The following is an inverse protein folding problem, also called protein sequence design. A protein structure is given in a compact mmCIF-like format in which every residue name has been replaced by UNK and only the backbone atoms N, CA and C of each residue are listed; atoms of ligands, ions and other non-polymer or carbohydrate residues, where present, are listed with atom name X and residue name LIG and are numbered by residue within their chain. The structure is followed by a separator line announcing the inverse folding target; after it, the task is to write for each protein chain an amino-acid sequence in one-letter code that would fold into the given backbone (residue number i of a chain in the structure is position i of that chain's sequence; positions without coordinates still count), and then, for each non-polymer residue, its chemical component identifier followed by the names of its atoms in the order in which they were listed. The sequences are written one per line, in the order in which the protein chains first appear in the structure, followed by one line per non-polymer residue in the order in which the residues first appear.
data_IF_525173649806
#
_entry.id   IF_525173649806
#
_cell.length_a   1.000
_cell.length_b   1.000
_cell.length_c   1.000
_cell.angle_alpha   90.00
_cell.angle_beta   90.00
_cell.angle_gamma   90.00
#
_symmetry.space_group_name_H-M   'P 1'
#
loop_
_entity.id
_entity.type
_entity.pdbx_description
1 polymer ?
#
# COMPACT_ATOMS: atom_id res chain seq x y z
N UNK A 1 -1.59 -9.67 12.11
CA UNK A 1 -1.05 -9.13 11.53
C UNK A 1 -1.16 -10.83 10.05
N UNK A 2 0.09 -11.51 10.01
CA UNK A 2 -0.54 -12.94 10.78
C UNK A 2 -2.22 -13.56 9.74
N UNK A 3 -3.02 -13.51 11.32
CA UNK A 3 -4.40 -13.49 11.40
C UNK A 3 -5.24 -13.02 9.93
N UNK A 4 -5.24 -12.18 9.61
CA UNK A 4 -5.79 -11.90 8.69
C UNK A 4 -4.74 -11.88 7.16
N UNK A 5 -3.69 -12.38 7.39
CA UNK A 5 -2.73 -12.49 5.92
C UNK A 5 -3.30 -14.07 5.72
N UNK A 6 -3.27 -14.93 7.18
CA UNK A 6 -4.03 -16.44 6.65
C UNK A 6 -5.94 -16.29 6.57
N UNK A 7 -6.46 -15.54 6.65
CA UNK A 7 -7.85 -15.03 6.58
C UNK A 7 -7.86 -14.65 4.91
N UNK A 8 -7.12 -13.86 4.33
CA UNK A 8 -6.34 -13.71 2.66
C UNK A 8 -6.34 -14.71 2.12
N UNK A 9 -5.63 -15.95 2.66
CA UNK A 9 -5.78 -16.81 1.80
C UNK A 9 -6.74 -17.67 1.84
N UNK A 10 -7.77 -18.15 2.97
CA UNK A 10 -9.35 -18.51 3.02
C UNK A 10 -9.72 -17.77 1.86
N UNK A 11 -9.86 -16.68 2.00
CA UNK A 11 -10.60 -15.88 1.18
C UNK A 11 -10.07 -16.32 -0.40
N UNK A 12 -9.45 -16.31 -0.61
CA UNK A 12 -8.87 -16.45 -2.20
C UNK A 12 -9.54 -18.18 -2.82
N UNK A 13 -9.34 -19.06 -1.59
CA UNK A 13 -9.57 -20.33 -2.02
C UNK A 13 -11.36 -20.44 -2.00
N UNK A 14 -11.84 -19.35 -1.19
CA UNK A 14 -13.15 -19.25 -1.24
C UNK A 14 -13.54 -18.67 -2.16
N UNK A 15 -12.73 -17.77 -3.50
CA UNK A 15 -13.78 -16.65 -4.34
C UNK A 15 -13.20 -18.21 -5.55
N UNK A 16 -11.39 -18.59 -5.39
CA UNK A 16 -11.64 -19.73 -6.61
C UNK A 16 -10.78 -20.79 -6.26
N UNK A 17 -12.40 -21.67 -5.99
CA UNK A 17 -12.17 -23.14 -5.35
C UNK A 17 -11.73 -24.26 -6.78
N UNK A 18 -10.29 -24.92 -6.33
CA UNK A 18 -9.90 -25.64 -6.85
C UNK A 18 -8.98 -25.53 -7.72
N UNK A 19 -8.59 -24.19 -8.18
CA UNK A 19 -8.03 -23.54 -8.49
C UNK A 19 -6.71 -22.81 -8.14
N UNK A 20 -6.11 -22.82 -7.10
CA UNK A 20 -4.87 -22.35 -6.58
C UNK A 20 -4.33 -23.51 -6.52
N UNK A 21 -3.42 -24.05 -6.94
CA UNK A 21 -2.39 -25.31 -7.15
C UNK A 21 -1.78 -25.88 -5.39
N UNK A 22 -1.78 -26.61 -5.60
CA UNK A 22 -1.12 -27.43 -4.67
C UNK A 22 0.39 -27.12 -3.79
N UNK A 23 0.86 -26.16 -3.09
CA UNK A 23 2.16 -25.52 -3.20
C UNK A 23 2.20 -25.59 -1.18
N UNK A 24 3.37 -25.35 -1.37
CA UNK A 24 3.82 -24.89 0.02
C UNK A 24 4.59 -23.80 0.21
N UNK A 25 4.55 -22.54 0.92
CA UNK A 25 5.35 -21.26 0.55
C UNK A 25 6.07 -20.82 2.02
N UNK A 26 7.03 -20.13 2.62
CA UNK A 26 7.49 -19.39 3.43
C UNK A 26 6.92 -17.96 3.50
N UNK A 27 5.99 -17.71 4.33
CA UNK A 27 5.51 -16.09 4.76
C UNK A 27 5.84 -15.70 6.01
N UNK A 28 7.08 -14.35 5.64
CA UNK A 28 7.04 -13.67 7.07
C UNK A 28 6.44 -12.28 6.76
N UNK A 29 5.27 -11.96 8.16
CA UNK A 29 4.47 -11.17 8.54
C UNK A 29 5.40 -9.62 9.18
N UNK A 30 6.45 -9.94 9.34
CA UNK A 30 7.24 -8.52 9.88
C UNK A 30 7.55 -7.34 8.63
N UNK A 31 7.72 -6.15 8.98
CA UNK A 31 7.86 -4.87 8.23
C UNK A 31 9.10 -5.10 7.19
N UNK A 32 9.91 -5.43 7.36
CA UNK A 32 11.47 -5.57 6.66
C UNK A 32 11.64 -6.67 5.66
N UNK A 33 11.98 -6.16 4.12
CA UNK A 33 12.19 -7.07 3.32
C UNK A 33 13.83 -7.64 3.85
N UNK A 34 14.04 -9.21 4.12
CA UNK A 34 15.17 -9.52 4.91
C UNK A 34 16.61 -10.38 3.77
N UNK A 35 16.04 -10.86 2.21
CA UNK A 35 16.49 -11.86 1.42
C UNK A 35 17.30 -10.33 0.40
N UNK A 36 18.34 -10.03 0.89
CA UNK A 36 19.63 -9.33 0.70
C UNK A 36 20.05 -9.60 -0.37
N UNK A 37 20.03 -8.62 -1.56
CA UNK A 37 20.58 -9.34 -2.98
C UNK A 37 21.95 -9.92 -2.60
N UNK A 38 23.18 -9.05 -1.96
CA UNK A 38 24.72 -9.04 -1.80
C UNK A 38 24.77 -10.56 -1.30
N UNK A 39 24.11 -11.77 -0.43
CA UNK A 39 24.67 -12.91 0.11
C UNK A 39 23.99 -14.12 -1.11
N UNK A 40 23.57 -13.54 -2.28
CA UNK A 40 23.02 -14.51 -3.29
C UNK A 40 23.77 -13.99 -4.06
N UNK A 41 24.78 -13.30 -4.54
CA UNK A 41 25.05 -12.59 -5.93
C UNK A 41 26.75 -13.39 -6.09
N UNK A 42 26.95 -14.04 -7.08
CA UNK A 42 28.15 -14.94 -7.14
C UNK A 42 28.54 -15.89 -7.68
N UNK A 43 29.41 -16.34 -8.32
CA UNK A 43 29.82 -17.75 -8.70
C UNK A 43 29.55 -18.98 -7.52
N UNK A 44 29.84 -19.16 -6.52
CA UNK A 44 29.25 -20.02 -5.44
C UNK A 44 28.39 -19.38 -4.35
N UNK A 45 27.15 -18.67 -4.80
CA UNK A 45 26.40 -18.00 -4.03
C UNK A 45 25.43 -18.96 -3.78
N UNK A 46 24.27 -19.52 -2.56
CA UNK A 46 23.50 -20.05 -2.93
C UNK A 46 22.41 -19.59 -3.48
N UNK A 47 21.17 -20.16 -3.99
CA UNK A 47 20.03 -19.86 -4.27
C UNK A 47 19.33 -19.00 -3.55
N UNK A 48 18.99 -18.19 -3.17
CA UNK A 48 17.95 -17.56 -2.83
C UNK A 48 16.64 -18.14 -1.79
N UNK A 49 16.21 -18.28 -1.02
CA UNK A 49 15.20 -19.15 -0.30
C UNK A 49 13.86 -18.55 -1.01
N UNK A 50 12.67 -18.86 -1.16
CA UNK A 50 11.97 -17.81 -1.45
C UNK A 50 11.04 -17.86 -0.16
N UNK A 51 10.68 -16.31 0.02
CA UNK A 51 10.52 -15.42 1.34
C UNK A 51 8.69 -14.59 0.65
N UNK A 52 7.63 -15.07 0.94
CA UNK A 52 7.08 -13.92 0.64
C UNK A 52 6.66 -12.91 1.93
N UNK A 53 6.71 -11.98 1.56
CA UNK A 53 6.62 -10.72 2.44
C UNK A 53 5.48 -9.55 1.54
N UNK A 54 5.29 -8.96 2.51
CA UNK A 54 4.37 -7.41 2.31
C UNK A 54 4.60 -6.07 1.21
N UNK A 55 6.56 -6.13 1.39
CA UNK A 55 6.78 -5.50 0.11
C UNK A 55 8.10 -5.87 -0.30
N UNK A 56 9.44 -5.53 -0.91
CA UNK A 56 10.35 -5.47 -1.36
C UNK A 56 11.18 -4.41 -1.63
N UNK A 57 12.37 -4.39 -1.87
CA UNK A 57 13.18 -2.95 -2.16
C UNK A 57 14.34 -3.50 -3.30
N UNK A 58 14.77 -3.12 -4.30
CA UNK A 58 15.48 -2.70 -5.20
C UNK A 58 17.10 -4.20 -4.84
N UNK A 59 17.17 -4.16 -3.51
CA UNK A 59 18.03 -4.86 -2.93
C UNK A 59 17.84 -6.37 -2.42
N UNK A 60 16.38 -6.53 -2.50
CA UNK A 60 15.83 -7.50 -1.73
C UNK A 60 15.46 -9.02 -2.84
N UNK A 61 14.92 -9.68 -2.24
CA UNK A 61 14.48 -11.08 -3.55
C UNK A 61 12.99 -11.66 -2.55
N UNK A 62 12.57 -10.67 -1.41
CA UNK A 62 11.26 -10.87 -0.74
C UNK A 62 10.44 -10.59 -1.91
N UNK A 63 9.66 -12.21 -2.05
CA UNK A 63 7.92 -11.99 -3.01
C UNK A 63 6.94 -11.18 -2.03
N UNK A 64 6.44 -10.21 -3.10
CA UNK A 64 5.90 -9.36 -2.58
C UNK A 64 4.87 -9.86 -3.36
N UNK A 65 3.72 -10.12 -1.41
CA UNK A 65 1.97 -9.81 -2.01
C UNK A 65 1.52 -9.20 -0.67
N UNK A 66 -0.15 -8.89 -1.13
CA UNK A 66 -0.93 -7.81 -0.70
C UNK A 66 -0.72 -8.28 0.63
N UNK A 67 -0.80 -7.10 1.69
CA UNK A 67 -1.03 -6.94 3.40
C UNK A 67 -2.10 -7.40 3.47
N UNK A 68 -2.12 -7.67 4.96
CA UNK A 68 -2.68 -7.93 5.64
C UNK A 68 -4.66 -7.18 5.68
N UNK A 69 -3.88 -6.02 5.42
CA UNK A 69 -5.27 -4.98 5.30
C UNK A 69 -6.46 -4.73 4.21
N UNK A 70 -5.99 -5.35 3.56
CA UNK A 70 -6.82 -5.72 2.83
C UNK A 70 -8.03 -6.10 3.51
N UNK A 71 -7.87 -7.06 4.02
CA UNK A 71 -9.83 -7.67 4.56
C UNK A 71 -9.73 -7.37 6.11
N UNK A 72 -8.47 -5.92 6.48
CA UNK A 72 -9.17 -5.51 7.72
C UNK A 72 -8.03 -5.06 8.69
N UNK A 73 -7.74 -4.20 9.48
CA UNK A 73 -7.27 -3.52 10.36
C UNK A 73 -7.73 -3.78 12.08
N UNK A 74 -8.46 -4.65 12.29
CA UNK A 74 -9.07 -4.27 13.59
C UNK A 74 -8.63 -3.42 14.61
N UNK A 75 -7.20 -4.06 14.99
CA UNK A 75 -6.83 -3.63 16.15
C UNK A 75 -6.25 -1.82 16.44
N UNK A 76 -6.53 -1.45 14.85
CA UNK A 76 -6.74 0.48 15.42
C UNK A 76 -8.16 0.73 14.41
N UNK A 77 -8.90 -0.15 13.97
CA UNK A 77 -10.25 0.32 12.88
C UNK A 77 -9.92 0.44 12.17
N UNK A 78 -9.15 -0.10 11.35
CA UNK A 78 -8.96 0.28 9.64
C UNK A 78 -9.96 -0.90 9.17
N UNK A 79 -11.32 -0.73 8.49
CA UNK A 79 -12.17 -1.67 7.98
C UNK A 79 -11.49 -2.31 6.80
N UNK A 80 -11.77 -3.53 6.25
CA UNK A 80 -11.40 -4.10 5.02
C UNK A 80 -11.67 -3.26 3.49
N UNK A 81 -11.31 -3.62 2.63
CA UNK A 81 -11.04 -2.42 1.43
C UNK A 81 -11.96 -1.93 0.95
N UNK A 82 -12.52 -3.47 0.66
CA UNK A 82 -13.88 -3.08 0.13
C UNK A 82 -14.99 -2.48 0.40
N UNK A 83 -15.09 -2.14 1.79
CA UNK A 83 -15.85 -1.19 2.59
C UNK A 83 -15.48 0.49 2.45
N UNK A 84 -14.07 0.30 2.93
CA UNK A 84 -13.45 1.76 3.12
C UNK A 84 -13.01 2.25 2.03
N UNK A 85 -12.36 1.70 0.59
CA UNK A 85 -12.34 2.19 -0.78
C UNK A 85 -14.07 2.86 -0.97
N UNK A 86 -15.40 2.32 -0.96
CA UNK A 86 -16.67 3.34 -0.76
C UNK A 86 -16.39 3.97 -0.27
N UNK A 87 -16.33 4.01 1.06
CA UNK A 87 -16.05 5.44 2.12
C UNK A 87 -15.08 6.17 1.98
N UNK A 88 -14.36 6.27 1.29
CA UNK A 88 -13.36 7.31 0.89
C UNK A 88 -13.61 7.93 -0.47
N UNK A 89 -14.65 6.91 -1.64
CA UNK A 89 -15.10 7.39 -2.49
C UNK A 89 -16.37 8.14 -2.27
N UNK A 90 -17.00 8.15 -1.36
CA UNK A 90 -18.18 9.33 -0.82
C UNK A 90 -17.22 10.67 0.00
N UNK A 91 -16.06 9.88 0.71
CA UNK A 91 -15.88 10.92 1.69
C UNK A 91 -14.77 12.26 -0.12
N UNK A 92 -14.82 11.64 -0.95
CA UNK A 92 -14.44 12.29 -2.02
C UNK A 92 -15.36 13.40 -2.12
N UNK A 93 -16.43 13.05 -2.41
CA UNK A 93 -17.63 13.75 -2.89
C UNK A 93 -18.04 14.62 -1.55
N UNK A 94 -17.40 14.96 -0.62
CA UNK A 94 -18.34 15.64 0.47
C UNK A 94 -17.59 17.24 0.56
N UNK A 95 -16.43 17.44 -0.19
CA UNK A 95 -16.05 18.81 -0.71
C UNK A 95 -15.87 18.54 -2.01
N UNK A 96 -15.25 19.95 -2.48
CA UNK A 96 -14.87 19.89 -4.30
C UNK A 96 -13.48 20.33 -4.03
N UNK A 97 -12.55 19.57 -4.81
CA UNK A 97 -11.12 19.66 -4.43
C UNK A 97 -10.51 21.12 -4.40
N UNK A 98 -11.43 22.26 -5.21
CA UNK A 98 -10.93 24.02 -5.11
C UNK A 98 -11.51 24.23 -3.91
N UNK A 99 -12.17 23.74 -2.80
CA UNK A 99 -12.30 24.47 -1.53
C UNK A 99 -12.34 23.10 -0.81
N UNK A 100 -11.05 22.70 -0.77
CA UNK A 100 -10.62 21.57 0.02
C UNK A 100 -8.90 22.57 0.46
N UNK A 101 -8.86 22.49 1.86
CA UNK A 101 -7.33 23.49 2.60
C UNK A 101 -6.02 23.14 1.90
N UNK A 102 -5.89 24.35 1.43
CA UNK A 102 -4.66 24.41 0.72
C UNK A 102 -2.81 23.99 1.36
N UNK A 103 -3.27 22.97 1.87
CA UNK A 103 -2.04 22.76 2.54
C UNK A 103 -1.58 21.07 2.28
N UNK A 104 -0.28 20.39 2.56
CA UNK A 104 0.17 19.14 3.06
C UNK A 104 -0.62 18.59 4.23
N UNK A 105 -1.17 17.74 3.97
CA UNK A 105 -1.69 16.65 5.29
C UNK A 105 -1.18 15.95 6.03
N UNK A 106 -0.41 15.28 6.83
CA UNK A 106 -0.52 13.83 7.26
C UNK A 106 -0.58 13.95 8.42
N UNK A 107 -1.35 12.53 9.14
CA UNK A 107 -1.30 11.95 10.26
C UNK A 107 -0.96 11.13 10.69
N UNK A 108 -0.24 10.64 11.46
CA UNK A 108 0.81 9.20 11.75
C UNK A 108 1.30 8.63 13.05
N UNK A 109 1.84 8.09 13.23
CA UNK A 109 2.78 7.50 14.00
C UNK A 109 4.27 7.92 14.07
N UNK A 110 5.06 8.83 14.36
CA UNK A 110 6.07 9.40 13.95
C UNK A 110 7.14 8.69 14.60
N UNK A 111 7.12 8.06 15.79
CA UNK A 111 7.97 7.35 16.79
C UNK A 111 8.65 5.95 15.96
N UNK A 112 7.75 5.59 14.72
CA UNK A 112 8.29 4.33 14.16
C UNK A 112 9.54 4.22 13.00
N UNK A 113 9.79 5.41 12.79
CA UNK A 113 10.63 5.86 11.69
C UNK A 113 11.72 7.05 11.94
N UNK A 114 12.72 7.09 11.69
CA UNK A 114 13.33 8.55 12.33
C UNK A 114 12.83 9.82 11.07
N UNK A 115 12.28 8.93 9.88
CA UNK A 115 12.10 10.00 8.44
C UNK A 115 11.01 10.64 9.09
N UNK A 116 9.65 10.34 10.00
CA UNK A 116 8.77 10.25 10.69
C UNK A 116 8.48 11.64 11.56
N UNK A 117 9.82 11.19 12.03
CA UNK A 117 9.93 11.73 13.26
C UNK A 117 10.51 13.28 12.43
N UNK A 118 11.62 13.69 11.68
CA UNK A 118 11.88 14.47 10.71
C UNK A 118 10.99 15.16 10.16
N UNK A 119 9.91 14.45 9.61
CA UNK A 119 8.55 15.53 9.06
C UNK A 119 7.88 16.12 9.97
N UNK A 120 8.18 15.61 11.15
CA UNK A 120 7.43 16.98 12.03
C UNK A 120 8.18 17.93 12.27
N UNK A 121 9.48 18.53 11.69
CA UNK A 121 9.86 19.79 11.48
C UNK A 121 9.17 21.02 10.66
N UNK A 122 8.47 19.94 9.52
CA UNK A 122 8.11 20.55 8.62
C UNK A 122 6.84 21.47 9.03
N UNK A 123 6.13 21.23 10.44
CA UNK A 123 5.37 21.84 10.77
C UNK A 123 5.57 23.48 10.63
N UNK A 124 4.02 23.93 10.90
CA UNK A 124 4.43 26.00 11.10
C UNK A 124 4.83 25.93 12.46
N UNK A 125 6.02 27.36 12.29
CA UNK A 125 6.30 27.98 13.65
C UNK A 125 6.17 29.73 13.32
N UNK A 126 6.57 30.28 14.23
CA UNK A 126 6.23 31.48 14.13
C UNK A 126 6.82 32.33 13.07
N UNK A 127 8.22 31.86 12.61
CA UNK A 127 9.29 31.97 11.75
C UNK A 127 9.27 31.63 10.33
N UNK A 128 8.26 30.30 9.90
CA UNK A 128 8.57 29.55 9.24
C UNK A 128 7.01 28.80 9.17
N UNK A 129 6.50 28.83 7.27
CA UNK A 129 5.71 27.57 7.36
C UNK A 129 6.08 27.08 5.73
N UNK A 130 6.21 25.54 6.24
CA UNK A 130 6.19 24.94 5.07
C UNK A 130 4.89 24.49 4.09
N UNK A 131 3.78 24.71 4.91
CA UNK A 131 2.79 25.01 4.14
C UNK A 131 2.19 23.34 4.02
N UNK A 132 3.13 22.73 5.21
CA UNK A 132 2.99 21.31 5.90
C UNK A 132 1.81 21.29 7.36
N UNK A 133 1.01 20.38 7.42
CA UNK A 133 -0.07 19.84 8.72
C UNK A 133 0.23 18.48 9.10
N UNK A 134 1.00 18.42 9.62
CA UNK A 134 1.33 17.11 10.34
C UNK A 134 1.11 17.17 11.75
N UNK A 135 0.43 15.67 11.95
CA UNK A 135 -0.71 15.32 13.16
C UNK A 135 0.03 13.88 13.55
N UNK A 136 0.31 13.86 15.17
CA UNK A 136 0.60 12.60 15.75
C UNK A 136 -0.54 12.09 15.84
N UNK A 137 -0.61 10.81 15.70
CA UNK A 137 -1.51 9.68 15.38
C UNK A 137 -1.02 8.96 16.63
N UNK A 138 -1.75 8.66 18.22
CA UNK A 138 -1.48 8.12 19.35
C UNK A 138 -2.93 7.13 19.17
N UNK A 139 -2.12 5.88 18.95
CA UNK A 139 -3.25 4.72 18.53
C UNK A 139 -3.88 4.66 19.94
N UNK A 140 -3.53 4.46 21.12
CA UNK A 140 -3.85 3.70 22.59
C UNK A 140 -4.64 4.97 22.90
N UNK A 141 -4.78 6.81 22.84
CA UNK A 141 -5.62 7.65 23.08
C UNK A 141 -6.75 6.93 22.00
N UNK A 142 -6.71 7.06 20.79
CA UNK A 142 -7.80 6.66 19.72
C UNK A 142 -8.57 5.34 20.10
N UNK A 143 -7.76 4.57 20.52
CA UNK A 143 -8.53 3.53 21.18
C UNK A 143 -9.72 3.20 21.57
N UNK A 144 -8.76 4.59 23.31
CA UNK A 144 -9.96 5.29 24.43
C UNK A 144 -11.47 6.49 23.77
N UNK A 145 -11.13 6.23 22.75
CA UNK A 145 -11.79 7.15 22.48
C UNK A 145 -12.47 6.69 21.16
N UNK A 146 -12.82 5.55 20.35
CA UNK A 146 -13.50 4.53 19.81
C UNK A 146 -13.25 5.28 18.51
N UNK A 147 -11.45 5.71 18.52
CA UNK A 147 -10.93 6.27 16.70
C UNK A 147 -12.29 7.15 16.21
N UNK A 148 -12.48 8.10 16.78
CA UNK A 148 -13.19 9.12 16.34
C UNK A 148 -12.56 10.24 15.30
N UNK A 149 -11.70 10.18 15.87
CA UNK A 149 -10.15 11.34 14.44
C UNK A 149 -9.35 10.45 13.93
N UNK A 150 -9.59 9.06 13.63
CA UNK A 150 -8.84 8.47 12.65
C UNK A 150 -9.49 7.81 11.59
N UNK A 151 -10.63 8.59 11.27
CA UNK A 151 -11.88 8.44 10.18
C UNK A 151 -11.01 8.54 8.94
N UNK A 152 -10.49 8.08 8.23
CA UNK A 152 -9.82 7.86 6.79
C UNK A 152 -10.21 8.36 5.67
N UNK A 153 -11.21 8.20 5.57
CA UNK A 153 -12.71 9.40 4.73
C UNK A 153 -13.14 10.74 5.32
N UNK A 154 -12.74 10.82 6.18
CA UNK A 154 -13.31 12.29 7.06
C UNK A 154 -11.82 13.12 6.54
N UNK A 155 -10.63 12.62 6.30
CA UNK A 155 -8.99 13.28 5.70
C UNK A 155 -9.07 13.47 4.36
N UNK A 156 -10.02 13.23 3.76
CA UNK A 156 -9.91 13.72 2.37
C UNK A 156 -10.26 15.50 1.90
N UNK A 157 -10.04 16.52 2.91
CA UNK A 157 -10.44 17.54 2.75
C UNK A 157 -9.50 18.49 2.88
N UNK A 158 -8.20 18.23 2.71
CA UNK A 158 -6.56 18.54 1.80
C UNK A 158 -6.65 18.54 0.68
N UNK A 159 -5.93 19.84 -0.22
CA UNK A 159 -5.52 19.30 -1.62
C UNK A 159 -4.16 18.36 -1.61
N UNK A 160 -3.60 18.39 -0.38
CA UNK A 160 -2.43 17.25 -0.56
C UNK A 160 -2.19 16.60 0.28
N UNK A 161 -1.78 14.98 0.44
CA UNK A 161 -1.83 14.42 1.37
C UNK A 161 -0.10 14.08 1.31
N UNK A 162 0.26 13.86 1.98
CA UNK A 162 1.98 13.16 2.64
C UNK A 162 1.89 12.19 2.74
N UNK A 163 2.62 10.89 2.05
CA UNK A 163 3.21 9.82 2.05
C UNK A 163 4.36 10.01 2.18
N UNK A 164 4.67 9.12 3.67
CA UNK A 164 6.11 9.09 4.24
C UNK A 164 6.35 7.11 4.71
N UNK A 165 7.28 6.71 4.09
CA UNK A 165 7.35 5.22 4.78
C UNK A 165 7.70 5.07 6.64
N UNK A 166 7.32 4.27 7.44
CA UNK A 166 7.52 3.80 8.19
C UNK A 166 8.69 3.13 8.35
N UNK A 167 8.46 2.08 9.48
CA UNK A 167 9.61 1.02 9.68
C UNK A 167 10.13 0.58 8.52
N UNK A 168 8.95 0.22 7.58
CA UNK A 168 9.79 0.36 6.41
C UNK A 168 8.26 0.76 5.10
N UNK A 169 7.87 -0.14 4.36
CA UNK A 169 6.67 0.24 3.68
C UNK A 169 5.07 0.82 4.66
N UNK A 170 4.74 1.51 4.04
CA UNK A 170 3.40 1.78 5.21
C UNK A 170 1.49 2.00 3.96
N UNK A 171 1.67 0.98 5.03
CA UNK A 171 0.06 0.44 4.69
C UNK A 171 -1.24 1.66 4.50
N UNK A 172 -0.82 2.89 4.85
CA UNK A 172 -1.56 4.15 4.46
C UNK A 172 -1.41 4.69 2.83
N UNK A 173 -0.37 4.06 2.06
CA UNK A 173 -0.37 4.49 0.59
C UNK A 173 -1.08 4.46 0.10
N UNK A 174 -2.06 3.54 0.21
CA UNK A 174 -3.40 3.15 -0.84
C UNK A 174 -4.76 4.07 -0.31
N UNK A 175 -4.62 4.47 0.93
CA UNK A 175 -5.73 5.22 1.27
C UNK A 175 -5.45 6.88 1.49
N UNK A 176 -4.28 7.17 1.48
CA UNK A 176 -3.65 8.48 0.53
C UNK A 176 -4.02 8.58 -0.47
N UNK A 177 -3.71 7.97 -1.76
CA UNK A 177 -3.99 8.03 -2.96
C UNK A 177 -5.31 7.47 -3.27
N UNK A 178 -6.23 7.40 -2.68
CA UNK A 178 -7.68 6.90 -2.99
C UNK A 178 -8.58 8.52 -2.35
N UNK A 179 -7.89 9.26 -1.70
CA UNK A 179 -8.57 10.40 -1.46
C UNK A 179 -8.69 11.75 -2.13
N UNK A 180 -8.47 11.54 -3.61
CA UNK A 180 -8.80 12.75 -5.01
C UNK A 180 -7.85 13.97 -4.66
N UNK A 181 -7.02 13.79 -3.15
CA UNK A 181 -5.99 14.93 -2.86
C UNK A 181 -4.53 14.23 -3.70
N UNK A 182 -3.26 15.39 -4.37
CA UNK A 182 -2.29 15.14 -4.65
C UNK A 182 -1.62 14.49 -3.29
N UNK A 183 -1.10 13.31 -3.81
CA UNK A 183 -0.53 12.54 -3.42
C UNK A 183 1.50 13.00 -3.20
N UNK A 184 1.87 13.28 -2.39
CA UNK A 184 3.31 13.84 -2.15
C UNK A 184 3.90 12.90 -1.40
N UNK A 185 4.66 11.87 -2.55
CA UNK A 185 5.45 10.63 -1.91
C UNK A 185 6.33 11.44 -1.58
N UNK A 186 7.13 11.15 -0.58
CA UNK A 186 8.44 11.12 -0.02
C UNK A 186 9.13 9.95 -0.21
N UNK A 187 10.45 10.31 -1.18
CA UNK A 187 11.11 8.95 -2.31
C UNK A 187 11.13 8.04 -1.48
N UNK A 188 10.05 7.17 -1.86
CA UNK A 188 10.29 5.59 -1.08
C UNK A 188 11.46 4.62 -1.41
N UNK A 189 11.77 3.91 -0.60
CA UNK A 189 12.45 3.14 -0.43
C UNK A 189 12.00 1.83 -0.86
N UNK A 190 11.08 1.20 -0.34
CA UNK A 190 10.41 -0.20 -0.84
C UNK A 190 9.27 0.48 -1.46
N UNK A 191 9.13 -1.08 -1.84
CA UNK A 191 7.47 -1.53 -2.93
C UNK A 191 6.57 -2.12 -2.34
N UNK A 192 5.43 -2.11 -2.60
CA UNK A 192 4.50 -3.47 -2.73
C UNK A 192 4.05 -3.92 -3.74
N UNK A 193 2.95 -4.63 -3.71
CA UNK A 193 2.53 -5.34 -4.88
C UNK A 193 1.94 -4.45 -6.15
N UNK A 194 1.60 -3.33 -5.93
CA UNK A 194 0.65 -2.39 -6.78
C UNK A 194 1.61 -0.95 -7.04
N UNK A 195 2.88 -0.73 -5.95
CA UNK A 195 3.42 0.63 -5.72
C UNK A 195 4.25 1.14 -7.13
N UNK A 196 4.83 -0.30 -7.94
CA UNK A 196 5.49 -0.12 -9.06
C UNK A 196 4.73 0.77 -10.46
N UNK A 197 3.75 0.20 -10.69
CA UNK A 197 2.86 0.63 -11.31
C UNK A 197 2.57 2.47 -11.13
N UNK A 198 2.68 3.18 -9.93
CA UNK A 198 2.41 4.41 -9.78
C UNK A 198 3.78 5.26 -10.77
N UNK A 199 3.32 6.18 -11.05
CA UNK A 199 4.15 6.95 -12.59
C UNK A 199 3.88 8.31 -11.77
N UNK A 200 5.12 9.35 -11.39
CA UNK A 200 5.42 10.08 -10.61
C UNK A 200 4.75 11.71 -11.87
N UNK A 201 4.43 12.53 -11.27
CA UNK A 201 3.75 13.43 -12.39
C UNK A 201 2.34 13.06 -12.53
N UNK A 202 1.57 11.67 -12.82
CA UNK A 202 0.72 11.32 -13.35
C UNK A 202 -0.19 10.64 -11.84
N UNK A 203 0.58 9.78 -10.78
CA UNK A 203 -0.13 9.39 -9.97
C UNK A 203 0.14 10.00 -8.87
N UNK A 204 1.10 10.71 -8.69
CA UNK A 204 1.58 11.30 -7.70
C UNK A 204 2.72 12.34 -8.12
N UNK A 205 2.77 13.61 -7.10
CA UNK A 205 4.19 14.33 -6.82
C UNK A 205 5.57 13.73 -5.69
N UNK A 206 6.40 13.75 -6.79
CA UNK A 206 7.53 13.15 -5.86
C UNK A 206 8.20 14.15 -5.10
N UNK A 207 8.63 13.69 -3.48
CA UNK A 207 9.20 14.35 -2.27
C UNK A 207 10.49 14.41 -2.21
N UNK A 208 11.86 15.08 -2.04
CA UNK A 208 12.94 15.29 -1.75
C UNK A 208 13.17 14.14 -0.21
N UNK A 209 14.10 13.28 -0.08
CA UNK A 209 13.78 12.91 1.27
C UNK A 209 14.50 13.44 2.19
N UNK A 210 15.92 14.16 1.40
CA UNK A 210 16.94 15.21 2.08
C UNK A 210 16.28 15.79 2.64
N UNK A 211 15.44 16.92 1.35
CA UNK A 211 15.39 18.38 1.53
C UNK A 211 13.23 18.27 1.65
N UNK A 212 12.83 17.41 2.19
CA UNK A 212 11.57 17.15 2.41
C UNK A 212 10.63 18.40 2.52
N UNK A 213 10.35 19.22 3.50
CA UNK A 213 10.09 20.46 3.95
C UNK A 213 9.76 21.38 2.80
N UNK A 214 11.16 21.65 2.53
CA UNK A 214 10.88 22.45 0.75
C UNK A 214 10.71 21.81 -0.12
N UNK A 215 10.74 20.78 -0.40
CA UNK A 215 10.06 20.32 -1.10
C UNK A 215 8.65 19.85 -1.34
N UNK A 216 8.06 19.78 -0.48
CA UNK A 216 6.51 20.31 0.26
C UNK A 216 5.94 21.36 0.17
N UNK A 217 6.67 22.09 0.32
CA UNK A 217 6.54 23.68 -0.13
C UNK A 217 6.20 23.96 -1.47
N UNK A 218 7.36 23.87 -1.87
CA UNK A 218 7.53 23.95 -3.65
C UNK A 218 6.47 23.44 -3.99
N UNK A 219 5.77 21.70 -3.89
CA UNK A 219 4.80 21.74 -4.30
C UNK A 219 3.29 21.90 -4.54
N UNK A 220 3.41 22.12 -3.06
CA UNK A 220 2.10 23.13 -2.63
C UNK A 220 1.83 24.11 -3.31
N UNK A 221 2.95 25.02 -3.26
CA UNK A 221 2.82 26.71 -4.19
C UNK A 221 2.55 25.82 -5.52
N UNK A 222 3.06 25.52 -5.94
CA UNK A 222 3.27 24.88 -7.51
C UNK A 222 1.70 24.63 -7.82
N UNK A 223 0.96 23.71 -7.04
CA UNK A 223 -0.30 22.90 -7.38
C UNK A 223 -1.51 24.21 -6.83
N UNK A 224 -1.04 25.02 -5.86
CA UNK A 224 -2.11 26.16 -6.11
C UNK A 224 -2.06 26.64 -7.09
N UNK A 225 -0.62 27.36 -7.58
CA UNK A 225 -0.74 28.19 -8.95
C UNK A 225 -1.17 27.41 -10.19
N UNK A 226 -1.11 25.98 -10.20
CA UNK A 226 -1.48 25.02 -11.28
C UNK A 226 -2.58 24.30 -10.59
N UNK A 227 -3.87 24.70 -10.39
CA UNK A 227 -5.24 23.98 -9.61
C UNK A 227 -5.39 22.78 -10.83
N UNK A 228 -5.69 23.42 -12.19
CA UNK A 228 -6.46 21.99 -12.72
C UNK A 228 -5.59 20.66 -13.01
N UNK A 229 -3.71 21.30 -13.08
CA UNK A 229 -3.04 20.16 -13.42
C UNK A 229 -2.89 19.46 -11.65
N UNK A 230 -2.67 19.83 -10.59
CA UNK A 230 -2.96 19.51 -9.47
C UNK A 230 -3.65 18.28 -9.47
N UNK A 231 -5.03 18.66 -9.74
CA UNK A 231 -6.50 17.92 -9.01
C UNK A 231 -6.48 16.84 -9.99
N UNK A 232 -5.97 16.94 -11.24
CA UNK A 232 -5.52 15.76 -11.88
C UNK A 232 -4.75 15.10 -11.97
N UNK A 233 -3.58 15.25 -11.10
CA UNK A 233 -2.95 14.45 -10.15
C UNK A 233 -3.36 13.39 -9.21
N UNK A 234 -4.21 14.36 -8.38
CA UNK A 234 -4.91 13.62 -7.64
C UNK A 234 -5.86 12.44 -8.07
N UNK A 235 -7.20 13.21 -8.94
CA UNK A 235 -7.67 12.01 -9.47
C UNK A 235 -7.21 10.83 -10.34
N UNK A 236 -6.16 11.18 -11.22
CA UNK A 236 -5.48 10.23 -11.23
C UNK A 236 -5.11 8.59 -10.23
N UNK A 237 -4.73 9.17 -9.25
CA UNK A 237 -4.33 8.36 -8.61
C UNK A 237 -5.51 7.42 -8.28
N UNK A 238 -6.40 8.56 -7.21
CA UNK A 238 -7.63 7.43 -6.45
C UNK A 238 -8.36 6.65 -8.07
N UNK A 239 -8.72 7.41 -8.93
CA UNK A 239 -8.73 6.32 -9.94
C UNK A 239 -8.47 5.11 -10.53
N UNK A 240 -6.65 4.22 -10.41
CA UNK A 240 -6.18 3.94 -10.55
C UNK A 240 -6.94 3.06 -9.06
N UNK A 241 -6.26 3.75 -8.16
CA UNK A 241 -6.81 2.91 -6.43
C UNK A 241 -8.53 2.27 -6.65
N UNK A 242 -9.15 3.13 -6.52
CA UNK A 242 -10.38 2.63 -6.62
C UNK A 242 -10.84 1.57 -7.72
N UNK A 243 -10.18 1.86 -9.30
CA UNK A 243 -10.74 1.12 -9.98
C UNK A 243 -9.67 -0.39 -10.58
N UNK A 244 -8.70 0.15 -10.17
CA UNK A 244 -7.38 -0.89 -10.67
C UNK A 244 -6.81 -1.68 -9.42
N UNK A 245 -7.06 -1.31 -8.42
CA UNK A 245 -6.46 -1.51 -6.91
C UNK A 245 -8.16 -2.07 -5.98
N UNK A 246 -9.15 -2.99 -6.91
CA UNK A 246 -10.33 -3.29 -6.00
C UNK A 246 -9.90 -4.86 -5.72
N UNK A 247 -10.87 -5.64 -4.79
CA UNK A 247 -10.70 -6.86 -4.16
C UNK A 247 -10.18 -8.04 -5.15
N UNK A 248 -11.96 -7.89 -6.74
CA UNK A 248 -11.24 -8.54 -7.38
C UNK A 248 -9.67 -9.03 -8.41
N UNK A 249 -9.46 -8.31 -8.32
CA UNK A 249 -8.13 -7.68 -8.56
C UNK A 249 -6.75 -8.35 -7.83
N UNK A 250 -7.06 -8.02 -6.47
CA UNK A 250 -6.37 -8.37 -5.46
C UNK A 250 -6.37 -9.65 -5.35
N UNK A 251 -7.17 -10.43 -5.05
CA UNK A 251 -7.36 -11.94 -5.26
C UNK A 251 -7.03 -12.00 -6.76
N UNK A 252 -6.66 -11.95 -7.80
CA UNK A 252 -6.74 -11.79 -8.90
C UNK A 252 -4.66 -12.22 -9.11
N UNK A 253 -4.25 -10.89 -8.74
CA UNK A 253 -2.63 -11.07 -8.70
C UNK A 253 -2.56 -12.31 -7.29
N UNK A 254 -3.12 -12.23 -6.26
CA UNK A 254 -2.52 -13.46 -5.41
C UNK A 254 -2.57 -15.02 -6.30
N UNK A 255 -4.09 -15.20 -7.00
CA UNK A 255 -4.01 -17.07 -7.67
C UNK A 255 -2.99 -16.72 -8.62
N UNK A 256 -2.87 -15.68 -9.40
CA UNK A 256 -1.47 -15.92 -10.49
C UNK A 256 -0.17 -15.65 -9.51
N UNK A 257 0.24 -15.12 -8.73
CA UNK A 257 1.20 -14.73 -8.18
C UNK A 257 1.10 -16.85 -7.52
N UNK A 258 0.95 -17.34 -7.13
CA UNK A 258 0.45 -18.11 -6.33
C UNK A 258 0.61 -19.79 -7.67
N UNK A 259 -0.22 -19.57 -8.55
CA UNK A 259 0.14 -20.22 -9.72
C UNK A 259 1.51 -20.39 -10.47
N UNK A 260 2.05 -19.32 -10.80
CA UNK A 260 3.24 -19.09 -11.38
C UNK A 260 4.12 -19.40 -10.09
N UNK A 261 4.18 -19.37 -8.95
CA UNK A 261 5.44 -19.82 -7.80
C UNK A 261 5.29 -20.86 -7.67
N UNK A 262 3.66 -22.05 -7.80
CA UNK A 262 3.67 -23.36 -7.81
C UNK A 262 4.18 -24.22 -8.61
N UNK A 263 4.72 -23.51 -9.82
CA UNK A 263 5.23 -23.90 -11.04
C UNK A 263 6.82 -24.02 -11.42
N UNK A 264 7.64 -23.42 -9.77
CA UNK A 264 8.82 -23.55 -9.60
C UNK A 264 9.42 -24.75 -9.04
N UNK A 265 7.72 -24.89 -7.94
CA UNK A 265 8.23 -26.14 -6.88
C UNK A 265 9.28 -27.69 -7.61
N UNK A 266 10.17 -27.86 -7.49
CA UNK A 266 10.47 -29.24 -7.65
C UNK A 266 10.36 -30.38 -7.17
N UNK A 267 8.75 -30.36 -6.53
CA UNK A 267 8.70 -31.48 -5.54
C UNK A 267 7.12 -31.50 -5.82
N UNK A 268 6.66 -32.66 -5.35
CA UNK A 268 4.91 -32.30 -4.59
C UNK A 268 4.78 -32.15 -3.02
N UNK A 269 4.17 -30.89 -3.12
CA UNK A 269 3.86 -30.97 -1.67
C UNK A 269 2.79 -31.82 -1.07
N UNK A 270 3.24 -32.36 0.46
CA UNK A 270 2.30 -32.88 1.51
C UNK A 270 2.39 -32.58 2.40
N UNK A 271 1.46 -32.92 3.12
CA UNK A 271 0.63 -32.00 4.31
C UNK A 271 1.77 -32.44 5.50
N UNK A 272 2.40 -31.76 5.79
CA UNK A 272 3.24 -32.13 7.92
C UNK A 272 2.58 -32.49 8.35
N UNK A 273 3.25 -33.72 9.28
CA UNK A 273 2.35 -34.46 10.21
C UNK A 273 1.65 -33.68 11.36
N UNK A 274 2.37 -32.09 11.55
CA UNK A 274 1.81 -31.68 12.50
C UNK A 274 1.26 -30.10 12.02
N UNK A 275 0.76 -30.30 11.18
CA UNK A 275 0.24 -29.09 10.31
C UNK A 275 -1.74 -28.78 11.17
N UNK A 276 -2.01 -27.63 10.99
CA UNK A 276 -3.17 -27.53 11.48
C UNK A 276 -4.19 -26.88 10.00
N UNK A 277 -4.94 -27.33 9.72
CA UNK A 277 -5.83 -27.09 8.72
C UNK A 277 -6.87 -25.75 9.34
N UNK A 278 -6.92 -25.24 8.09
CA UNK A 278 -7.77 -23.81 8.56
C UNK A 278 -8.69 -23.90 7.82
N UNK A 279 -9.87 -23.39 7.86
CA UNK A 279 -11.00 -23.21 7.27
C UNK A 279 -11.80 -21.57 7.84
N UNK A 280 -12.81 -20.73 7.19
CA UNK A 280 -13.14 -19.38 7.60
C UNK A 280 -13.87 -19.85 8.70
N UNK A 281 -14.64 -20.80 9.14
CA UNK A 281 -15.44 -21.38 10.26
C UNK A 281 -14.26 -21.33 11.60
N UNK A 282 -13.48 -21.86 11.19
CA UNK A 282 -12.23 -22.18 12.32
C UNK A 282 -11.64 -21.31 12.27
N UNK A 283 -11.13 -20.05 11.86
CA UNK A 283 -10.65 -18.59 12.20
C UNK A 283 -11.33 -17.96 12.91
N UNK A 284 -13.24 -17.63 12.57
CA UNK A 284 -13.67 -16.91 12.58
C UNK A 284 -14.81 -17.16 13.63
N UNK A 285 -15.08 -18.29 13.89
CA UNK A 285 -15.71 -18.56 14.97
C UNK A 285 -15.28 -18.17 16.34
N UNK A 286 -14.21 -18.39 16.67
CA UNK A 286 -13.59 -18.01 18.39
C UNK A 286 -13.08 -16.51 18.16
N UNK A 287 -12.91 -16.18 17.15
CA UNK A 287 -12.26 -15.02 17.01
C UNK A 287 -12.48 -13.81 17.70
N UNK A 288 -12.43 -12.97 18.35
CA UNK A 288 -12.61 -11.81 18.90
C UNK A 288 -13.84 -10.95 18.27
N UNK A 289 -14.16 -10.27 19.01
CA UNK A 289 -15.59 -9.30 18.38
C UNK A 289 -15.38 -8.71 17.18
N UNK A 290 -14.48 -7.64 17.89
CA UNK A 290 -13.56 -6.73 16.80
C UNK A 290 -12.87 -7.49 15.27
N UNK A 291 -12.40 -8.16 15.42
CA UNK A 291 -11.59 -9.11 14.85
C UNK A 291 -12.60 -9.75 12.98
N UNK A 292 -13.71 -10.48 14.41
CA UNK A 292 -14.78 -11.33 13.70
C UNK A 292 -15.81 -10.47 12.60
N UNK A 293 -15.85 -9.08 13.60
CA UNK A 293 -16.59 -8.26 12.53
C UNK A 293 -15.97 -8.26 11.42
N UNK A 294 -14.32 -8.22 11.28
CA UNK A 294 -14.15 -7.37 10.14
C UNK A 294 -13.55 -8.55 9.58
N UNK A 295 -13.56 -10.32 9.43
CA UNK A 295 -13.57 -11.39 9.15
C UNK A 295 -15.03 -11.38 8.27
N UNK A 296 -16.40 -11.17 9.44
CA UNK A 296 -17.46 -11.26 8.42
C UNK A 296 -17.91 -10.29 7.31
N UNK A 297 -17.66 -9.25 7.60
CA UNK A 297 -17.32 -8.12 6.12
C UNK A 297 -15.99 -8.55 4.98
N UNK A 298 -15.11 -8.88 5.17
CA UNK A 298 -14.26 -9.25 4.42
C UNK A 298 -14.71 -10.65 3.50
N UNK A 299 -15.74 -11.57 4.18
CA UNK A 299 -16.00 -12.72 3.86
C UNK A 299 -15.82 -13.00 2.58
N UNK A 300 -15.45 -13.52 1.84
CA UNK A 300 -16.05 -13.76 0.10
C UNK A 300 -17.51 -15.13 0.29
N UNK A 301 -18.46 -14.48 0.02
CA UNK A 301 -19.97 -14.83 -0.39
C UNK A 301 -19.41 -15.95 -0.83
N UNK A 302 -19.30 -16.28 -1.82
CA UNK A 302 -19.26 -17.77 -2.71
C UNK A 302 -18.09 -17.35 -4.08
N UNK A 303 -18.27 -18.48 -4.98
CA UNK A 303 -16.90 -18.31 -5.83
C UNK A 303 -17.26 -17.64 -6.89
N UNK A 304 -16.46 -16.92 -7.48
CA UNK A 304 -16.05 -15.97 -8.78
C UNK A 304 -17.02 -16.84 -10.12
N UNK A 305 -18.32 -15.98 -10.50
CA UNK A 305 -19.22 -16.32 -11.37
C UNK A 305 -17.93 -15.86 -12.54
N UNK A 306 -17.05 -14.96 -12.83
CA UNK A 306 -15.82 -14.82 -13.61
C UNK A 306 -14.78 -14.94 -13.39
N UNK A 307 -14.80 -15.55 -14.74
CA UNK A 307 -12.41 -16.01 -14.55
C UNK A 307 -12.03 -14.54 -14.28
N UNK A 308 -10.40 -15.23 -13.68
CA UNK A 308 -9.96 -14.34 -13.27
C UNK A 308 -9.36 -13.17 -14.14
N UNK A 309 -8.35 -12.42 -14.57
CA UNK A 309 -8.10 -11.06 -15.07
C UNK A 309 -7.11 -12.48 -15.89
N UNK A 310 -6.64 -11.86 -17.29
CA UNK A 310 -5.17 -12.45 -17.58
C UNK A 310 -4.27 -11.59 -17.57
N UNK A 311 -3.12 -12.36 -16.97
CA UNK A 311 -2.09 -11.43 -16.75
C UNK A 311 -1.36 -11.30 -18.52
N UNK A 312 -0.84 -10.34 -18.30
CA UNK A 312 -0.23 -9.72 -19.79
C UNK A 312 1.29 -10.31 -19.73
N UNK A 313 1.92 -10.38 -21.08
CA UNK A 313 3.37 -11.33 -21.02
C UNK A 313 4.07 -10.04 -20.07
N UNK A 314 5.29 -10.63 -19.41
CA UNK A 314 5.84 -9.70 -18.60
C UNK A 314 6.69 -8.93 -19.99
N UNK A 315 7.04 -8.00 -19.49
CA UNK A 315 7.83 -6.69 -20.27
C UNK A 315 8.76 -7.30 -20.92
N UNK A 316 9.29 -6.75 -22.23
CA UNK A 316 10.44 -7.46 -22.76
C UNK A 316 11.33 -6.42 -22.01
N UNK A 317 12.83 -6.81 -22.22
CA UNK A 317 14.01 -5.84 -21.45
C UNK A 317 14.18 -4.10 -22.22
N UNK A 318 13.25 -4.03 -23.13
CA UNK A 318 13.91 -2.43 -23.76
C UNK A 318 12.65 -2.07 -23.22
N UNK A 319 11.21 -3.10 -23.14
CA UNK A 319 9.90 -2.13 -22.93
C UNK A 319 10.35 -1.97 -20.92
N UNK A 320 10.62 -2.47 -20.64
CA UNK A 320 11.32 -2.19 -19.02
C UNK A 320 11.95 -1.30 -18.82
N UNK A 321 13.10 -1.36 -19.71
CA UNK A 321 14.12 0.07 -19.78
C UNK A 321 13.60 1.41 -20.07
N UNK A 322 12.62 1.43 -21.10
CA UNK A 322 12.06 2.55 -21.53
C UNK A 322 11.21 2.80 -20.17
N UNK A 323 10.08 1.93 -19.63
CA UNK A 323 9.28 2.79 -18.14
C UNK A 323 10.03 3.16 -17.01
N UNK A 324 11.16 2.32 -16.66
CA UNK A 324 12.48 2.85 -15.86
C UNK A 324 12.93 4.49 -16.20
N UNK A 325 13.39 4.33 -17.31
CA UNK A 325 13.87 5.52 -18.15
C UNK A 325 13.17 7.06 -17.72
N UNK A 326 11.61 6.68 -18.27
CA UNK A 326 10.43 7.65 -18.62
C UNK A 326 10.52 7.83 -16.90
N UNK A 327 10.46 7.14 -15.93
CA UNK A 327 9.76 7.23 -14.50
C UNK A 327 11.32 8.39 -14.21
N UNK A 328 12.42 7.78 -14.32
CA UNK A 328 13.87 8.42 -13.53
C UNK A 328 13.86 9.88 -14.50
N UNK A 329 13.48 9.98 -15.74
CA UNK A 329 13.41 11.35 -16.22
C UNK A 329 11.99 12.24 -15.59
N UNK A 330 11.54 11.89 -15.70
CA UNK A 330 10.03 12.68 -14.86
C UNK A 330 10.49 13.08 -13.61
N UNK A 331 11.16 12.05 -12.50
CA UNK A 331 11.86 12.48 -11.40
C UNK A 331 12.66 13.67 -11.37
N UNK A 332 13.48 13.40 -12.74
CA UNK A 332 14.45 14.31 -13.00
C UNK A 332 14.32 15.74 -12.76
N UNK A 333 13.01 16.01 -13.74
CA UNK A 333 12.39 17.39 -14.10
C UNK A 333 11.88 17.67 -12.85
N UNK A 334 11.41 16.82 -12.21
CA UNK A 334 10.79 17.98 -10.65
C UNK A 334 11.64 18.07 -9.76
N UNK A 335 12.70 17.19 -9.59
CA UNK A 335 14.28 17.60 -9.02
C UNK A 335 14.94 19.17 -9.64
N UNK A 336 14.80 19.33 -11.12
CA UNK A 336 15.19 20.66 -11.20
C UNK A 336 14.40 22.05 -11.49
N UNK A 337 12.97 21.21 -10.73
CA UNK A 337 11.93 22.94 -10.74
C UNK A 337 12.10 22.70 -9.21
N UNK A 338 12.78 22.42 -8.19
CA UNK A 338 12.69 22.70 -6.70
C UNK A 338 14.60 23.21 -6.83
N UNK A 339 15.42 23.01 -7.35
CA UNK A 339 16.70 24.18 -7.36
C UNK A 339 16.20 25.67 -7.38
#
# INVERSE_FOLDING_TARGET
RDVFTLWGFLQLLRKYPGRVPDLELMFDCVDWPVLQLKYFRGHNAPAPPPLFRYCGDDNTYDIVFPDWSFWGWAEINIKPWELLSKELKEGNKKMRWTEREPYAYWKGNPFVAPTRMDLLSCNPTDKQDWHARVYVQNWAEEAQHGFKQSSLADQCIHRYKIYIEGSAWSVSEKYILACDSVSLIVDPHYYDFFSRSLMPMQHYWPISEDNKCRSIKYAVEWGDRHKQKAQAIGKAASAFILEDLKMDYIYDYMLHLLTEYAKLLKFKPTIPKNAVELCSETMACPAPDEQKKFMMQSLVKGPSDTAPCIMPPPYDPVGLQALIRRKNSTLGVVKKWEK
#
